data_IF_805799037674
#
_entry.id   IF_805799037674
#
_cell.length_a   1.000
_cell.length_b   1.000
_cell.length_c   1.000
_cell.angle_alpha   90.00
_cell.angle_beta   90.00
_cell.angle_gamma   90.00
#
_symmetry.space_group_name_H-M   'P 1'
#
loop_
_entity.id
_entity.type
_entity.pdbx_description
1 polymer ?
#
# COMPACT_ATOMS: atom_id res chain seq x y z
N UNK A 1 -10.20 72.47 -49.83
CA UNK A 1 -9.80 72.47 -50.64
C UNK A 1 -9.22 71.21 -50.20
N UNK A 2 -9.58 69.67 -51.15
CA UNK A 2 -9.87 69.16 -52.23
C UNK A 2 -8.35 68.02 -51.98
N UNK A 3 -8.88 66.78 -52.37
CA UNK A 3 -7.43 65.78 -52.53
C UNK A 3 -8.17 64.65 -52.47
N UNK A 4 -8.43 64.28 -53.37
CA UNK A 4 -9.34 62.59 -54.06
C UNK A 4 -8.00 61.71 -54.68
N UNK A 5 -8.18 60.30 -53.68
CA UNK A 5 -6.88 59.57 -54.23
C UNK A 5 -7.21 58.31 -54.08
N UNK A 6 -7.79 57.91 -55.07
CA UNK A 6 -8.45 56.34 -55.98
C UNK A 6 -7.80 54.87 -55.23
N UNK A 7 -8.42 54.54 -54.92
CA UNK A 7 -7.76 52.46 -54.37
C UNK A 7 -8.03 51.66 -55.25
N UNK A 8 -7.29 51.17 -55.68
CA UNK A 8 -6.89 50.13 -56.66
C UNK A 8 -7.01 48.89 -55.37
N UNK A 9 -8.02 48.16 -56.01
CA UNK A 9 -7.87 46.98 -54.96
C UNK A 9 -7.03 45.64 -56.19
N UNK A 10 -6.67 45.36 -55.49
CA UNK A 10 -5.72 44.22 -56.00
C UNK A 10 -6.40 42.49 -55.77
N UNK A 11 -6.33 41.65 -56.60
CA UNK A 11 -7.10 40.32 -55.76
C UNK A 11 -6.08 39.77 -54.86
N UNK A 12 -7.00 38.90 -53.63
CA UNK A 12 -6.03 37.96 -53.40
C UNK A 12 -6.50 36.86 -53.71
N UNK A 13 -5.01 35.96 -53.52
CA UNK A 13 -4.46 34.54 -54.18
C UNK A 13 -5.39 33.61 -53.32
N UNK A 14 -6.33 32.88 -53.92
CA UNK A 14 -6.97 31.70 -53.81
C UNK A 14 -6.32 30.95 -52.95
N UNK A 15 -7.37 30.78 -51.33
CA UNK A 15 -6.81 29.76 -50.23
C UNK A 15 -6.93 28.79 -50.38
N UNK A 16 -6.07 27.55 -50.56
CA UNK A 16 -6.37 26.31 -50.32
C UNK A 16 -6.90 25.91 -48.61
N UNK A 17 -7.90 25.33 -49.07
CA UNK A 17 -8.52 24.43 -47.93
C UNK A 17 -7.93 23.69 -47.44
N UNK A 18 -7.01 23.24 -46.77
CA UNK A 18 -6.23 22.58 -45.82
C UNK A 18 -7.11 21.31 -45.14
N UNK A 19 -7.59 20.54 -45.64
CA UNK A 19 -8.52 19.56 -44.73
C UNK A 19 -7.72 19.34 -43.65
N UNK A 20 -8.99 18.82 -42.53
CA UNK A 20 -8.19 18.55 -41.52
C UNK A 20 -7.68 16.99 -41.30
N UNK A 21 -6.19 17.00 -40.40
CA UNK A 21 -5.30 15.90 -40.54
C UNK A 21 -6.87 14.72 -39.57
N UNK A 22 -6.42 13.55 -40.20
CA UNK A 22 -7.43 12.74 -39.91
C UNK A 22 -6.89 12.35 -38.04
N UNK A 23 -7.91 13.06 -37.22
CA UNK A 23 -7.45 12.70 -36.01
C UNK A 23 -6.81 11.55 -35.66
N UNK A 24 -6.10 11.21 -34.67
CA UNK A 24 -5.47 9.68 -34.03
C UNK A 24 -7.08 9.00 -33.84
N UNK A 25 -7.13 7.69 -34.34
CA UNK A 25 -8.24 7.21 -34.07
C UNK A 25 -7.49 6.80 -32.54
N UNK A 26 -8.40 6.92 -31.53
CA UNK A 26 -8.11 6.40 -30.18
C UNK A 26 -8.00 4.56 -30.55
N UNK A 27 -7.19 4.45 -31.18
CA UNK A 27 -7.51 2.83 -30.48
C UNK A 27 -7.38 2.51 -29.30
N UNK A 28 -7.96 1.68 -28.66
CA UNK A 28 -8.42 1.26 -27.00
C UNK A 28 -7.33 0.00 -27.54
N UNK A 29 -5.95 0.39 -26.76
CA UNK A 29 -5.16 -0.85 -26.73
C UNK A 29 -5.42 -1.91 -26.06
N UNK A 30 -5.62 -3.16 -26.33
CA UNK A 30 -6.17 -4.17 -25.27
C UNK A 30 -5.13 -4.52 -23.85
N UNK A 31 -5.89 -5.02 -22.83
CA UNK A 31 -4.24 -4.55 -21.77
C UNK A 31 -5.61 -5.87 -21.09
N UNK A 32 -4.14 -6.24 -20.65
CA UNK A 32 -4.23 -7.70 -19.77
C UNK A 32 -3.40 -7.47 -18.11
N UNK A 33 -4.80 -7.78 -17.32
CA UNK A 33 -4.63 -7.92 -15.72
C UNK A 33 -3.18 -8.87 -15.50
N UNK A 34 -2.63 -8.28 -14.44
CA UNK A 34 -1.67 -8.93 -13.77
C UNK A 34 -1.31 -8.77 -12.06
N UNK A 35 -1.16 -9.62 -11.54
CA UNK A 35 -1.29 -9.43 -10.27
C UNK A 35 0.11 -9.76 -9.95
N UNK A 36 0.29 -9.32 -8.80
CA UNK A 36 2.03 -8.80 -8.29
C UNK A 36 1.65 -9.27 -7.03
N UNK A 37 3.45 -9.59 -6.05
CA UNK A 37 3.40 -9.76 -5.19
C UNK A 37 4.77 -9.27 -4.63
N UNK A 38 4.83 -8.03 -3.71
CA UNK A 38 5.86 -6.97 -4.01
C UNK A 38 6.65 -7.13 -2.34
N UNK A 39 7.81 -7.64 -2.21
CA UNK A 39 8.29 -7.13 -0.61
C UNK A 39 8.98 -5.85 -0.96
N UNK A 40 9.04 -5.11 0.44
CA UNK A 40 9.71 -3.97 0.20
C UNK A 40 10.42 -3.59 2.01
N UNK A 41 11.10 -2.69 1.80
CA UNK A 41 12.31 -1.78 3.14
C UNK A 41 11.48 -0.31 2.79
N UNK A 42 10.38 -0.51 4.03
CA UNK A 42 9.54 0.93 4.03
C UNK A 42 10.36 2.06 4.46
N UNK A 43 11.65 1.76 4.99
CA UNK A 43 12.44 3.18 5.88
C UNK A 43 12.83 4.31 4.68
N UNK A 44 12.67 3.88 3.73
CA UNK A 44 13.12 5.47 2.71
C UNK A 44 11.70 6.00 1.97
N UNK A 45 10.32 5.04 2.19
CA UNK A 45 9.30 6.01 1.39
C UNK A 45 8.50 6.14 2.38
N UNK A 46 7.51 7.73 2.52
CA UNK A 46 6.81 7.75 2.88
C UNK A 46 5.33 7.12 2.95
N UNK A 47 5.59 5.82 3.05
CA UNK A 47 3.81 4.30 2.66
C UNK A 47 4.18 3.92 1.49
N UNK A 48 2.90 3.48 1.26
CA UNK A 48 2.57 2.91 0.17
C UNK A 48 1.84 3.94 -0.72
N UNK A 49 1.00 4.87 -0.58
CA UNK A 49 0.14 4.95 -1.49
C UNK A 49 0.37 6.80 -1.94
N UNK A 50 0.77 6.57 -3.22
CA UNK A 50 1.11 7.70 -3.81
C UNK A 50 0.91 9.46 -2.97
N UNK A 51 1.43 10.03 -3.21
CA UNK A 51 1.41 11.38 -3.19
C UNK A 51 2.25 12.51 -3.29
N UNK A 52 1.96 13.64 -3.43
CA UNK A 52 2.95 14.31 -3.60
C UNK A 52 4.42 14.67 -3.33
N UNK A 53 5.33 14.72 -4.13
CA UNK A 53 6.47 14.16 -3.73
C UNK A 53 7.45 13.13 -4.19
N UNK A 54 6.58 12.34 -4.83
CA UNK A 54 6.91 10.88 -5.28
C UNK A 54 7.81 10.02 -4.68
N UNK A 55 7.71 9.94 -3.36
CA UNK A 55 8.19 9.11 -2.62
C UNK A 55 7.63 8.19 -1.58
N UNK A 56 7.17 7.17 -2.58
CA UNK A 56 6.17 6.43 -1.90
C UNK A 56 6.39 5.01 -2.40
N UNK A 57 6.46 3.74 -2.04
CA UNK A 57 6.64 2.99 -2.63
C UNK A 57 5.70 2.43 -3.97
N UNK A 58 4.73 2.85 -4.03
CA UNK A 58 3.74 3.07 -5.17
C UNK A 58 4.50 4.08 -6.41
N UNK A 59 4.55 5.32 -6.05
CA UNK A 59 5.52 5.60 -7.29
C UNK A 59 6.67 5.02 -8.05
N UNK A 60 7.21 4.77 -6.65
CA UNK A 60 8.55 4.04 -7.47
C UNK A 60 8.19 2.82 -8.55
N UNK A 61 7.16 2.06 -8.34
CA UNK A 61 6.80 0.90 -8.94
C UNK A 61 5.92 1.70 -10.32
N UNK A 62 4.83 2.57 -9.90
CA UNK A 62 4.85 3.42 -11.30
C UNK A 62 5.87 3.62 -12.56
N UNK A 63 6.50 4.33 -11.81
CA UNK A 63 7.99 4.43 -12.11
C UNK A 63 8.32 3.64 -13.13
N UNK A 64 8.58 2.08 -12.76
CA UNK A 64 9.40 1.22 -12.90
C UNK A 64 8.37 0.63 -13.85
N UNK A 65 7.34 0.43 -13.97
CA UNK A 65 5.80 0.31 -15.30
C UNK A 65 6.27 0.88 -16.48
N UNK A 66 5.92 2.44 -16.09
CA UNK A 66 5.83 3.23 -17.16
C UNK A 66 7.31 3.30 -17.84
N UNK A 67 8.96 3.47 -17.42
CA UNK A 67 9.89 3.06 -17.90
C UNK A 67 10.22 1.73 -18.48
N UNK A 68 9.02 0.82 -18.46
CA UNK A 68 8.92 -0.53 -18.87
C UNK A 68 7.82 -0.58 -20.47
N UNK A 69 6.78 0.14 -20.52
CA UNK A 69 6.09 0.43 -21.05
C UNK A 69 5.78 1.50 -22.21
N UNK A 70 7.20 2.43 -21.81
CA UNK A 70 6.91 3.71 -22.44
C UNK A 70 5.64 4.94 -22.12
N UNK A 71 4.63 4.47 -21.48
CA UNK A 71 2.92 5.27 -21.52
C UNK A 71 3.28 5.05 -19.72
N UNK A 72 2.62 5.90 -19.07
CA UNK A 72 2.26 5.85 -17.67
C UNK A 72 1.39 4.64 -16.84
N UNK A 73 1.82 3.92 -16.03
CA UNK A 73 1.06 2.77 -15.60
C UNK A 73 0.39 2.91 -14.10
N UNK A 74 -1.28 3.20 -13.98
CA UNK A 74 -1.32 3.14 -12.84
C UNK A 74 -1.39 1.77 -11.76
N UNK A 75 -0.86 1.20 -10.49
CA UNK A 75 -0.80 0.47 -10.00
C UNK A 75 -2.24 0.41 -8.61
N UNK A 76 -2.83 -0.59 -8.16
CA UNK A 76 -3.56 -1.13 -7.16
C UNK A 76 -3.42 -1.70 -6.09
N UNK A 77 -2.92 -1.36 -4.90
CA UNK A 77 -2.71 -2.30 -3.82
C UNK A 77 -3.85 -2.81 -3.09
N UNK A 78 -3.36 -3.82 -2.29
CA UNK A 78 -4.69 -4.48 -1.59
C UNK A 78 -4.67 -3.96 -0.76
N UNK A 79 -3.61 -2.89 0.10
CA UNK A 79 -3.42 -2.40 1.10
C UNK A 79 -2.52 -0.95 1.26
N UNK A 80 -2.93 -0.30 2.38
CA UNK A 80 -1.90 0.75 2.42
C UNK A 80 -1.05 0.54 3.71
N UNK A 81 0.07 0.79 3.87
CA UNK A 81 1.03 0.60 4.58
C UNK A 81 1.34 2.35 4.97
N UNK A 82 1.80 2.83 6.22
CA UNK A 82 2.07 3.42 6.72
C UNK A 82 3.45 4.13 6.70
N UNK A 83 4.15 4.92 6.49
CA UNK A 83 5.40 5.13 6.52
C UNK A 83 6.59 4.85 7.51
N UNK A 84 7.47 4.34 6.75
CA UNK A 84 8.48 3.53 7.74
C UNK A 84 8.12 1.76 7.83
N UNK A 85 6.24 1.57 6.93
CA UNK A 85 6.42 -0.11 7.01
C UNK A 85 7.17 -0.67 5.94
N UNK A 86 7.37 -1.88 6.51
CA UNK A 86 7.59 -2.45 5.88
C UNK A 86 6.74 -4.26 4.87
N UNK A 87 7.07 -4.48 3.91
CA UNK A 87 6.27 -5.88 3.36
C UNK A 87 6.83 -6.90 2.96
N UNK A 88 6.87 -8.11 3.40
CA UNK A 88 6.93 -9.38 2.69
C UNK A 88 6.49 -10.02 1.35
N UNK A 89 5.33 -8.96 1.76
CA UNK A 89 4.22 -9.62 0.15
C UNK A 89 2.80 -8.49 0.16
N UNK A 90 2.92 -7.94 -0.19
CA UNK A 90 1.88 -6.97 -0.51
C UNK A 90 1.43 -6.67 -2.01
N UNK A 91 0.06 -7.78 -1.91
CA UNK A 91 -0.42 -7.38 -3.45
C UNK A 91 -0.71 -6.45 -4.12
N UNK A 92 -0.49 -5.91 -5.13
CA UNK A 92 -1.22 -5.12 -5.84
C UNK A 92 -1.63 -5.36 -7.85
N UNK A 93 -2.48 -5.08 -8.64
CA UNK A 93 -2.35 -5.38 -9.61
C UNK A 93 -2.25 -3.91 -11.08
N UNK A 94 -1.79 -4.69 -11.86
CA UNK A 94 -1.37 -3.77 -12.88
C UNK A 94 -2.00 -4.08 -14.22
N UNK A 95 -2.65 -3.27 -15.31
CA UNK A 95 -3.43 -3.58 -16.32
C UNK A 95 -1.82 -3.01 -17.49
N UNK A 96 -1.22 -4.54 -18.07
CA UNK A 96 0.08 -4.19 -18.74
C UNK A 96 -0.48 -4.28 -20.53
N UNK A 97 0.26 -3.38 -21.25
CA UNK A 97 -0.81 -3.34 -22.71
C UNK A 97 -0.34 -5.02 -23.33
N UNK A 98 -1.16 -5.00 -24.32
CA UNK A 98 -1.38 -6.66 -24.96
C UNK A 98 0.20 -6.76 -25.85
N UNK A 99 0.79 -5.39 -26.06
CA UNK A 99 1.96 -5.65 -27.06
C UNK A 99 2.72 -5.89 -26.23
N UNK A 100 3.09 -5.97 -24.78
CA UNK A 100 4.07 -6.80 -23.43
C UNK A 100 4.05 -8.24 -23.18
N UNK A 101 4.14 -9.04 -24.50
CA UNK A 101 4.00 -10.42 -24.00
C UNK A 101 4.94 -11.08 -23.09
N UNK A 102 5.17 -10.50 -21.92
CA UNK A 102 6.36 -11.01 -21.41
C UNK A 102 5.37 -12.16 -20.50
N UNK A 103 5.94 -13.79 -20.23
CA UNK A 103 5.50 -14.22 -19.55
C UNK A 103 5.46 -14.24 -18.52
N UNK A 104 4.28 -14.60 -17.38
CA UNK A 104 4.05 -14.22 -16.14
C UNK A 104 5.36 -14.38 -14.78
N UNK A 105 6.21 -15.88 -15.09
CA UNK A 105 7.16 -15.55 -14.22
C UNK A 105 8.24 -14.84 -14.68
N UNK A 106 8.16 -14.16 -16.01
CA UNK A 106 9.63 -13.43 -16.50
C UNK A 106 9.30 -11.65 -15.93
N UNK A 107 7.96 -11.42 -15.48
CA UNK A 107 7.66 -10.35 -14.91
C UNK A 107 8.59 -9.50 -13.91
N UNK A 108 8.64 -10.50 -12.54
CA UNK A 108 9.86 -10.01 -11.47
C UNK A 108 11.31 -10.04 -11.85
N UNK A 109 11.73 -11.19 -12.89
CA UNK A 109 13.06 -10.39 -13.59
C UNK A 109 13.00 -8.70 -14.20
N UNK A 110 11.97 -8.39 -14.98
CA UNK A 110 11.71 -7.64 -15.83
C UNK A 110 11.45 -6.22 -15.25
N UNK A 111 10.94 -6.59 -14.09
CA UNK A 111 10.52 -5.44 -13.32
C UNK A 111 11.84 -4.89 -12.17
N UNK A 112 12.44 -6.24 -11.63
CA UNK A 112 13.42 -5.59 -10.56
C UNK A 112 14.98 -5.37 -11.04
N UNK A 113 15.28 -5.04 -13.05
CA UNK A 113 16.25 -3.91 -13.41
C UNK A 113 16.03 -2.94 -12.70
N UNK A 114 14.77 -2.46 -12.63
CA UNK A 114 14.29 -0.82 -13.25
C UNK A 114 13.98 -0.81 -11.33
N UNK A 115 14.33 -1.94 -10.32
CA UNK A 115 13.71 -1.34 -9.30
C UNK A 115 14.86 -0.55 -7.99
N UNK A 116 14.84 0.32 -7.18
CA UNK A 116 15.69 -0.11 -6.20
C UNK A 116 15.92 -1.30 -5.50
N UNK A 117 16.91 -1.73 -4.53
CA UNK A 117 17.22 -2.80 -3.94
C UNK A 117 16.53 -2.71 -2.92
N UNK A 118 15.42 -2.14 -2.36
CA UNK A 118 14.47 -1.70 -1.02
C UNK A 118 13.17 -2.18 -1.75
N UNK A 119 12.52 -2.63 -3.12
CA UNK A 119 11.56 -2.99 -3.51
C UNK A 119 12.05 -4.21 -4.55
N UNK A 120 11.28 -5.19 -4.43
CA UNK A 120 11.21 -6.40 -5.29
C UNK A 120 10.03 -7.03 -5.54
N UNK A 121 9.80 -7.42 -6.25
CA UNK A 121 8.56 -8.09 -7.34
C UNK A 121 9.47 -9.26 -6.58
N UNK A 122 8.27 -9.80 -5.71
CA UNK A 122 8.23 -11.67 -5.74
C UNK A 122 7.85 -12.60 -6.98
N UNK A 123 6.26 -12.12 -7.00
CA UNK A 123 5.67 -12.95 -7.57
C UNK A 123 4.95 -11.94 -8.75
N UNK A 124 4.53 -12.52 -9.96
CA UNK A 124 3.55 -12.38 -10.60
C UNK A 124 2.29 -13.26 -11.47
N UNK A 125 1.27 -13.00 -11.69
CA UNK A 125 0.20 -13.73 -12.47
C UNK A 125 -0.22 -13.35 -13.26
N UNK A 126 -1.46 -13.57 -14.72
CA UNK A 126 -1.69 -13.37 -15.21
C UNK A 126 -3.46 -13.72 -14.21
N UNK A 127 -4.48 -12.83 -13.94
CA UNK A 127 -6.09 -12.99 -13.41
C UNK A 127 -6.78 -12.37 -14.63
N UNK A 128 -8.09 -12.80 -14.36
CA UNK A 128 -9.50 -12.29 -15.31
C UNK A 128 -9.68 -10.30 -14.84
N UNK A 129 -9.79 -9.91 -15.96
CA UNK A 129 -10.28 -8.98 -15.94
C UNK A 129 -11.32 -8.33 -14.28
N UNK A 130 -11.74 -8.62 -14.07
CA UNK A 130 -12.72 -8.62 -12.92
C UNK A 130 -11.65 -8.67 -11.50
N UNK A 131 -10.58 -9.16 -11.29
CA UNK A 131 -9.67 -9.22 -10.26
C UNK A 131 -9.37 -7.50 -10.19
N UNK A 132 -9.58 -7.35 -8.51
CA UNK A 132 -8.78 -6.33 -8.22
C UNK A 132 -8.23 -6.15 -6.47
N UNK A 133 -7.05 -5.80 -6.38
CA UNK A 133 -6.41 -6.14 -5.77
C UNK A 133 -6.70 -6.09 -4.16
N UNK A 134 -7.26 -5.15 -4.23
CA UNK A 134 -8.46 -4.17 -2.43
C UNK A 134 -9.61 -5.07 -2.15
N UNK A 135 -10.03 -5.77 -3.21
CA UNK A 135 -11.76 -6.25 -3.22
C UNK A 135 -11.65 -7.24 -2.97
N UNK A 136 -10.70 -8.05 -3.86
CA UNK A 136 -10.61 -9.45 -4.15
C UNK A 136 -9.59 -10.16 -2.88
N UNK A 137 -9.57 -9.55 -2.21
CA UNK A 137 -8.46 -9.68 -1.12
C UNK A 137 -9.52 -10.24 0.52
N UNK A 138 -9.60 -11.59 0.53
CA UNK A 138 -9.67 -12.30 1.87
C UNK A 138 -9.06 -11.82 2.38
N UNK A 139 -7.82 -11.32 3.44
CA UNK A 139 -7.22 -11.24 4.35
C UNK A 139 -5.95 -10.47 4.41
N UNK A 140 -5.46 -9.79 5.88
CA UNK A 140 -3.67 -9.67 5.79
C UNK A 140 -3.28 -9.88 6.85
N UNK A 141 -2.29 -10.10 7.15
CA UNK A 141 -1.10 -10.25 8.57
C UNK A 141 -0.36 -9.10 8.61
N UNK A 142 -0.12 -8.77 9.81
CA UNK A 142 0.51 -8.21 10.33
C UNK A 142 1.50 -8.76 11.34
N UNK A 143 2.72 -8.17 11.15
CA UNK A 143 4.07 -9.03 12.17
C UNK A 143 4.27 -7.43 13.11
N UNK A 144 4.50 -7.64 13.95
CA UNK A 144 5.58 -7.04 14.84
C UNK A 144 7.01 -7.72 15.44
N UNK A 145 8.33 -7.23 15.52
CA UNK A 145 8.86 -7.77 16.21
C UNK A 145 9.45 -6.65 17.23
N UNK A 146 9.32 -7.50 18.60
CA UNK A 146 9.89 -6.52 19.81
C UNK A 146 10.81 -6.78 20.09
N UNK A 147 12.27 -6.54 20.58
CA UNK A 147 13.63 -6.54 21.36
C UNK A 147 13.35 -6.37 22.34
N UNK A 148 13.70 -7.54 23.08
CA UNK A 148 13.87 -7.32 24.64
C UNK A 148 15.35 -7.20 25.33
N UNK A 149 16.32 -7.37 24.50
CA UNK A 149 17.70 -7.72 24.85
C UNK A 149 18.11 -5.76 25.56
N UNK A 150 18.93 -6.14 26.93
CA UNK A 150 19.22 -5.24 27.13
C UNK A 150 19.90 -3.77 26.38
N UNK A 151 20.86 -4.08 25.18
CA UNK A 151 21.13 -3.55 24.21
C UNK A 151 20.46 -3.59 23.06
N UNK A 152 20.18 -2.49 21.87
CA UNK A 152 19.39 -2.83 20.96
C UNK A 152 20.23 -2.95 19.95
N UNK A 153 20.63 -4.46 19.36
CA UNK A 153 21.71 -4.83 18.11
C UNK A 153 21.37 -3.76 16.69
N UNK A 154 21.87 -3.26 16.40
CA UNK A 154 22.81 -1.94 15.64
C UNK A 154 21.93 -2.55 14.28
N UNK A 155 21.71 -3.87 13.86
CA UNK A 155 21.09 -4.72 12.69
C UNK A 155 19.51 -4.75 12.27
N UNK A 156 19.00 -4.35 14.05
CA UNK A 156 17.95 -4.53 14.39
C UNK A 156 17.13 -2.67 14.43
N UNK A 157 18.13 -2.12 14.10
CA UNK A 157 17.71 -0.66 14.37
C UNK A 157 16.34 -0.26 12.94
N UNK A 158 15.29 0.01 13.56
CA UNK A 158 14.12 0.29 12.43
C UNK A 158 13.63 -1.21 11.85
N UNK A 159 13.67 -2.34 12.74
CA UNK A 159 13.15 -3.62 12.15
C UNK A 159 12.40 -4.16 13.07
N UNK A 160 13.17 -3.60 14.33
CA UNK A 160 12.54 -4.01 15.97
C UNK A 160 12.19 -2.72 16.74
N UNK A 161 10.82 -3.07 17.37
CA UNK A 161 10.77 -2.44 18.98
C UNK A 161 11.18 -2.42 19.61
N UNK A 162 12.28 -1.28 20.36
CA UNK A 162 13.19 -2.18 21.53
C UNK A 162 12.42 -1.87 22.94
N UNK A 163 11.88 -2.82 23.26
CA UNK A 163 11.66 -2.65 24.81
C UNK A 163 12.41 -3.51 25.67
N UNK A 164 13.44 -3.39 26.16
CA UNK A 164 14.25 -3.95 27.49
C UNK A 164 13.47 -4.42 29.06
N UNK A 165 12.19 -4.22 28.86
CA UNK A 165 12.00 -4.40 30.29
C UNK A 165 11.17 -5.50 30.34
N UNK A 166 11.08 -6.16 31.61
CA UNK A 166 10.47 -7.55 32.34
C UNK A 166 8.87 -7.06 31.95
N UNK A 167 8.39 -8.05 31.26
CA UNK A 167 7.21 -8.48 31.31
C UNK A 167 6.90 -10.54 30.69
N UNK A 168 6.01 -10.83 30.91
CA UNK A 168 5.75 -12.66 30.88
C UNK A 168 5.39 -12.73 29.52
N UNK A 169 6.09 -13.17 28.24
CA UNK A 169 5.71 -13.57 27.26
C UNK A 169 4.12 -14.38 27.56
N UNK A 170 4.15 -15.37 28.52
CA UNK A 170 3.05 -15.85 28.26
C UNK A 170 1.62 -14.87 28.60
N UNK A 171 1.78 -14.05 30.01
CA UNK A 171 0.52 -12.75 30.09
C UNK A 171 0.53 -11.73 28.16
N UNK A 172 1.51 -11.92 27.91
CA UNK A 172 1.70 -11.14 26.37
C UNK A 172 0.77 -12.21 25.30
N UNK A 173 0.74 -13.41 25.31
CA UNK A 173 -0.08 -13.95 24.62
C UNK A 173 -1.49 -14.15 24.95
N UNK A 174 -1.94 -14.07 26.29
CA UNK A 174 -3.22 -14.22 26.57
C UNK A 174 -3.85 -12.98 26.37
N UNK A 175 -2.67 -11.53 26.44
CA UNK A 175 -3.66 -10.45 26.07
C UNK A 175 -3.28 -10.14 24.70
N UNK A 176 -2.70 -10.87 23.67
CA UNK A 176 -2.68 -10.63 22.26
C UNK A 176 -4.32 -11.94 21.57
N UNK A 177 -4.30 -13.03 22.58
CA UNK A 177 -5.49 -13.73 22.32
C UNK A 177 -6.81 -13.33 22.39
N UNK A 178 -6.75 -11.63 23.17
CA UNK A 178 -8.23 -11.24 23.55
C UNK A 178 -8.75 -10.82 22.02
N UNK A 179 -7.79 -9.86 21.61
CA UNK A 179 -8.04 -9.24 20.01
C UNK A 179 -8.53 -10.13 19.46
N UNK A 180 -8.65 -11.54 19.43
CA UNK A 180 -8.94 -12.81 18.44
C UNK A 180 -11.04 -12.57 18.56
N UNK A 181 -11.36 -12.28 17.42
CA UNK A 181 -12.82 -12.23 17.32
C UNK A 181 -13.24 -11.27 16.52
N UNK A 182 -14.66 -10.93 16.66
CA UNK A 182 -15.09 -9.87 15.64
C UNK A 182 -15.37 -8.73 17.17
N UNK A 183 -14.80 -7.36 17.00
CA UNK A 183 -15.16 -6.67 18.19
C UNK A 183 -14.60 -5.49 17.46
N UNK A 184 -15.73 -4.43 18.14
CA UNK A 184 -15.59 -2.87 18.26
C UNK A 184 -14.18 -2.56 18.66
N UNK A 185 -13.12 -1.66 17.37
CA UNK A 185 -12.10 -1.22 17.80
C UNK A 185 -11.69 0.05 18.04
N UNK A 186 -12.41 0.76 18.15
CA UNK A 186 -12.70 2.33 18.46
C UNK A 186 -11.53 2.52 19.36
N UNK A 187 -11.18 1.66 20.56
CA UNK A 187 -9.89 2.53 20.86
C UNK A 187 -8.91 1.73 20.64
N UNK A 188 -8.75 1.48 19.52
CA UNK A 188 -7.54 1.15 19.15
C UNK A 188 -8.16 1.73 17.44
N UNK A 189 -8.10 2.74 17.32
CA UNK A 189 -8.45 2.96 15.53
C UNK A 189 -7.94 4.64 15.91
N UNK A 190 -7.05 5.03 14.79
CA UNK A 190 -7.04 6.15 15.23
C UNK A 190 -7.45 7.20 13.60
N UNK A 191 -8.18 8.22 14.09
CA UNK A 191 -8.85 9.24 12.95
C UNK A 191 -8.15 9.23 11.76
N UNK A 192 -8.41 9.52 10.35
CA UNK A 192 -7.51 10.07 9.64
C UNK A 192 -7.59 12.01 8.67
N UNK A 193 -9.50 11.94 9.87
CA UNK A 193 -10.19 13.60 9.46
C UNK A 193 -11.05 13.54 8.22
N UNK A 194 -11.03 12.41 7.54
CA UNK A 194 -12.32 12.05 6.57
C UNK A 194 -12.96 11.00 6.53
N UNK A 195 -13.05 10.40 7.69
CA UNK A 195 -14.03 9.87 8.08
C UNK A 195 -15.85 10.06 7.52
N UNK A 196 -16.65 9.23 7.09
CA UNK A 196 -18.37 9.75 7.07
C UNK A 196 -18.54 10.47 8.14
N UNK A 197 -19.65 11.73 7.93
CA UNK A 197 -20.10 12.00 9.23
C UNK A 197 -21.69 12.38 8.75
N UNK A 198 -22.08 11.25 9.63
CA UNK A 198 -22.14 10.81 10.72
C UNK A 198 -21.26 9.46 10.28
N UNK A 199 -20.60 9.18 11.68
CA UNK A 199 -20.24 7.47 11.38
C UNK A 199 -21.04 6.71 11.45
N UNK A 200 -20.71 5.59 10.60
CA UNK A 200 -21.99 4.85 10.48
C UNK A 200 -21.86 3.74 11.63
N UNK A 201 -22.68 2.92 12.21
CA UNK A 201 -22.82 2.17 12.85
C UNK A 201 -21.69 1.11 12.52
N UNK A 202 -21.37 0.37 13.46
CA UNK A 202 -20.27 -0.70 12.97
C UNK A 202 -18.93 -0.15 11.54
N UNK A 203 -18.62 0.75 11.86
CA UNK A 203 -17.47 1.36 11.06
C UNK A 203 -16.31 1.06 11.90
N UNK A 204 -16.17 0.99 13.20
CA UNK A 204 -15.24 0.48 13.75
C UNK A 204 -15.30 -1.18 13.99
N UNK A 205 -15.91 -1.90 13.66
CA UNK A 205 -15.89 -3.37 13.81
C UNK A 205 -15.10 -4.26 12.77
N UNK A 206 -14.06 -5.10 13.07
CA UNK A 206 -13.08 -5.60 12.44
C UNK A 206 -13.35 -6.87 13.29
N UNK A 207 -12.82 -7.70 12.30
CA UNK A 207 -12.61 -9.33 12.72
C UNK A 207 -11.46 -9.84 12.84
N UNK A 208 -10.48 -10.20 13.46
CA UNK A 208 -8.98 -10.44 14.27
C UNK A 208 -9.61 -11.96 13.76
N UNK A 209 -8.94 -12.59 12.59
CA UNK A 209 -9.10 -14.38 12.59
C UNK A 209 -7.95 -15.06 13.02
N UNK A 210 -7.11 -14.30 13.54
CA UNK A 210 -5.97 -15.28 13.94
C UNK A 210 -4.80 -14.57 14.36
N UNK A 211 -4.69 -14.62 15.86
CA UNK A 211 -3.29 -14.21 17.14
C UNK A 211 -2.27 -14.97 16.85
N UNK A 212 -0.96 -14.82 17.08
CA UNK A 212 0.11 -15.24 17.66
C UNK A 212 1.26 -14.75 17.85
N UNK A 213 1.84 -15.32 19.42
CA UNK A 213 2.84 -14.63 19.73
C UNK A 213 4.27 -16.15 19.89
N UNK A 214 4.99 -15.42 19.17
CA UNK A 214 6.43 -16.36 19.32
C UNK A 214 7.87 -15.76 19.54
N UNK A 215 8.70 -16.24 20.30
CA UNK A 215 9.79 -15.58 20.69
C UNK A 215 10.92 -16.79 19.96
N UNK A 216 11.59 -16.21 19.52
CA UNK A 216 13.17 -16.51 19.18
C UNK A 216 14.48 -15.60 20.15
N UNK A 217 14.68 -16.19 20.60
CA UNK A 217 15.93 -15.41 21.53
C UNK A 217 15.59 -14.26 22.50
N UNK A 218 16.05 -13.05 22.37
CA UNK A 218 15.67 -11.47 22.28
C UNK A 218 14.57 -10.98 22.03
N UNK A 219 14.05 -11.80 20.60
CA UNK A 219 12.82 -11.40 19.95
C UNK A 219 11.72 -11.83 20.13
N UNK A 220 10.41 -11.04 20.33
CA UNK A 220 9.35 -11.04 20.52
C UNK A 220 8.64 -10.92 19.23
N UNK A 221 7.79 -11.67 18.67
CA UNK A 221 7.07 -11.41 17.09
C UNK A 221 5.51 -11.43 17.43
N UNK A 222 4.42 -10.59 17.79
CA UNK A 222 3.39 -10.51 17.60
C UNK A 222 2.61 -10.91 15.84
N UNK A 223 1.76 -10.98 15.77
CA UNK A 223 1.38 -11.40 14.69
C UNK A 223 -0.41 -11.35 14.71
N UNK A 224 -0.83 -10.43 13.88
CA UNK A 224 -2.30 -10.53 13.65
C UNK A 224 -2.58 -10.48 12.30
N UNK A 225 -3.62 -11.64 12.04
CA UNK A 225 -4.43 -11.84 11.21
C UNK A 225 -6.16 -11.38 10.81
N UNK A 226 -6.28 -10.86 9.69
CA UNK A 226 -8.02 -10.03 10.10
C UNK A 226 -8.50 -9.93 8.67
N UNK A 227 -9.56 -9.69 8.04
CA UNK A 227 -10.34 -9.54 6.72
C UNK A 227 -10.00 -8.02 6.80
N UNK A 228 -9.22 -7.03 7.84
CA UNK A 228 -9.00 -5.74 7.58
C UNK A 228 -8.72 -5.09 8.87
N UNK A 229 -8.26 -3.94 8.91
CA UNK A 229 -7.88 -2.98 9.81
C UNK A 229 -7.60 -1.75 9.66
N UNK A 230 -8.36 -1.18 10.82
CA UNK A 230 -8.70 0.42 11.25
C UNK A 230 -7.17 1.06 10.89
N UNK A 231 -7.12 2.23 10.92
CA UNK A 231 -6.13 3.19 10.67
C UNK A 231 -4.94 3.04 12.53
N UNK A 232 -4.20 2.96 12.15
CA UNK A 232 -2.95 2.56 12.90
C UNK A 232 -3.52 1.52 13.90
N UNK A 233 -4.52 0.71 13.91
CA UNK A 233 -5.02 -0.65 14.49
C UNK A 233 -3.99 -1.55 15.54
N UNK A 234 -3.46 -2.00 14.14
CA UNK A 234 -1.93 -2.76 14.96
C UNK A 234 -1.14 -2.32 15.84
N UNK A 235 -0.70 -0.86 15.27
CA UNK A 235 0.28 -0.36 16.28
C UNK A 235 -0.20 -0.36 17.56
N UNK A 236 -1.60 0.35 17.46
CA UNK A 236 -2.04 0.43 19.01
C UNK A 236 -2.86 -0.71 19.69
N UNK A 237 -2.82 -2.03 18.99
CA UNK A 237 -2.65 -3.40 20.04
C UNK A 237 -1.92 -3.55 20.44
N UNK A 238 -0.74 -3.36 19.26
CA UNK A 238 0.91 -3.83 19.98
C UNK A 238 1.54 -3.29 20.56
N UNK A 239 1.01 -1.73 20.95
CA UNK A 239 1.62 -1.24 22.38
C UNK A 239 0.90 -0.97 23.60
N UNK A 240 -0.63 -1.71 23.43
CA UNK A 240 -1.42 -1.90 24.64
C UNK A 240 -0.72 -3.39 25.01
N UNK A 241 -0.54 -4.22 24.35
CA UNK A 241 -0.32 -5.70 24.95
C UNK A 241 0.73 -5.90 25.79
N UNK A 242 2.53 -5.51 25.95
CA UNK A 242 2.70 -5.52 26.51
C UNK A 242 2.91 -5.29 27.99
N UNK A 243 2.07 -3.65 28.06
CA UNK A 243 1.48 -2.76 29.07
C UNK A 243 0.69 -3.97 30.08
N UNK A 244 -0.14 -4.67 29.11
CA UNK A 244 -1.28 -5.72 29.64
C UNK A 244 -0.39 -6.76 30.40
N UNK A 245 0.92 -6.99 29.87
CA UNK A 245 1.69 -8.29 29.52
C UNK A 245 2.57 -7.60 31.74
N UNK A 246 2.94 -6.37 31.89
CA UNK A 246 3.30 -5.92 33.12
C UNK A 246 2.35 -5.86 34.04
N UNK A 247 1.10 -5.65 33.53
CA UNK A 247 0.24 -5.49 34.42
C UNK A 247 0.00 -4.28 34.84
N UNK A 248 0.32 -2.74 33.69
CA UNK A 248 0.06 -1.95 33.99
C UNK A 248 -1.24 -1.05 33.26
N UNK A 249 -1.64 -2.11 32.61
CA UNK A 249 -3.29 -2.05 31.95
C UNK A 249 -3.90 -3.31 32.25
N UNK A 250 -5.08 -3.39 32.20
CA UNK A 250 -6.17 -4.31 32.27
C UNK A 250 -6.46 -4.61 31.53
N UNK A 251 -6.65 -5.41 30.44
CA UNK A 251 -7.25 -5.96 29.03
C UNK A 251 -8.58 -7.17 28.88
N UNK A 252 -9.46 -6.54 29.81
CA UNK A 252 -10.58 -7.37 30.39
C UNK A 252 -11.80 -7.72 29.17
N UNK A 253 -11.67 -6.93 28.27
CA UNK A 253 -12.90 -6.85 27.10
C UNK A 253 -12.64 -6.16 25.96
N UNK A 254 -11.59 -6.08 25.01
CA UNK A 254 -11.85 -4.94 23.72
C UNK A 254 -12.95 -4.53 23.14
N UNK A 255 -14.00 -5.17 23.76
CA UNK A 255 -15.76 -4.26 23.86
C UNK A 255 -15.72 -3.05 24.51
N UNK A 256 -14.83 -3.27 25.56
CA UNK A 256 -15.27 -2.24 26.78
C UNK A 256 -13.95 -0.90 26.62
N UNK A 257 -13.38 -1.21 25.66
CA UNK A 257 -11.75 0.05 25.36
C UNK A 257 -12.48 0.27 24.45
#
# INVERSE_FOLDING_TARGET
ADGTHGIHSKPSPSGTCRLPKPGRSNTITPMTRIRFTAAYDGRPYLGWQSQPGGRTVQDVLERAFSGLFGTPCRIHGSGRTDAGVHALGQVFHADAPDTHRIPADKWPAALNTRLPRTIRITHAEYVPPGFHARFSATGKTYRYCISRAPILNPFDAGLAWHRPLAWSVDILEQAVHLFRGTHNFTAFAALRGNEPRPIPEGYFRRTITQTQVAQTGEHVFITFTGTGFLYKMVRLMTGAAPEAARGTITLEDPARL
#
